data_IF_387411029998
#
_entry.id   IF_387411029998
#
_cell.length_a   1.000
_cell.length_b   1.000
_cell.length_c   1.000
_cell.angle_alpha   90.00
_cell.angle_beta   90.00
_cell.angle_gamma   90.00
#
_symmetry.space_group_name_H-M   'P 1'
#
loop_
_entity.id
_entity.type
_entity.pdbx_description
1 polymer ?
#
# COMPACT_ATOMS: atom_id res chain seq x y z
N UNK A 1 30.10 8.92 1.92
CA UNK A 1 29.73 9.84 0.43
C UNK A 1 29.55 8.72 -0.28
N UNK A 2 30.39 7.83 -0.97
CA UNK A 2 30.52 7.06 -2.21
C UNK A 2 29.32 6.25 -1.97
N UNK A 3 28.99 5.41 -1.20
CA UNK A 3 28.01 4.23 -0.71
C UNK A 3 26.62 4.85 -0.04
N UNK A 4 26.39 6.09 0.11
CA UNK A 4 25.09 6.88 -0.31
C UNK A 4 24.59 6.98 -1.41
N UNK A 5 25.69 7.50 -2.57
CA UNK A 5 25.36 8.49 -3.70
C UNK A 5 25.08 6.98 -4.17
N UNK A 6 25.77 5.73 -4.06
CA UNK A 6 25.52 4.46 -4.71
C UNK A 6 24.24 4.25 -4.44
N UNK A 7 23.51 4.11 -2.96
CA UNK A 7 22.19 3.43 -2.77
C UNK A 7 20.86 4.80 -3.40
N UNK A 8 21.62 5.53 -3.45
CA UNK A 8 20.41 6.39 -3.97
C UNK A 8 20.20 6.10 -5.08
N UNK A 9 21.11 5.90 -5.89
CA UNK A 9 21.37 5.96 -7.60
C UNK A 9 20.50 4.11 -8.09
N UNK A 10 20.56 3.65 -6.62
CA UNK A 10 19.81 1.98 -6.64
C UNK A 10 18.29 2.12 -6.19
N UNK A 11 17.98 3.03 -5.80
CA UNK A 11 16.39 3.61 -5.17
C UNK A 11 15.92 3.90 -6.19
N UNK A 12 16.10 4.36 -7.17
CA UNK A 12 15.99 5.37 -8.06
C UNK A 12 15.85 4.40 -9.77
N UNK A 13 16.22 3.24 -9.57
CA UNK A 13 16.38 2.32 -10.37
C UNK A 13 14.90 1.72 -10.95
N UNK A 14 14.15 1.23 -12.15
CA UNK A 14 13.45 0.61 -12.44
C UNK A 14 13.50 -0.38 -12.12
N UNK A 15 14.08 -1.10 -11.32
CA UNK A 15 14.29 -2.52 -11.01
C UNK A 15 14.02 -2.78 -9.97
N UNK A 16 12.55 -3.70 -8.99
CA UNK A 16 12.65 -3.74 -7.34
C UNK A 16 13.91 -4.03 -6.89
N UNK A 17 14.43 -5.07 -7.49
CA UNK A 17 15.52 -6.19 -6.75
C UNK A 17 16.83 -4.69 -6.52
N UNK A 18 16.91 -3.87 -7.44
CA UNK A 18 17.71 -2.78 -6.81
C UNK A 18 17.17 -1.98 -6.16
N UNK A 19 16.06 -1.64 -5.66
CA UNK A 19 15.36 -0.89 -5.16
C UNK A 19 15.29 -1.26 -3.68
N UNK A 20 15.25 -2.26 -3.49
CA UNK A 20 15.69 -3.27 -2.22
C UNK A 20 16.99 -3.23 -2.07
N UNK A 21 18.01 -3.52 -2.77
CA UNK A 21 19.36 -3.32 -2.41
C UNK A 21 19.77 -2.38 -1.89
N UNK A 22 19.13 -0.93 -2.59
CA UNK A 22 19.52 0.22 -2.16
C UNK A 22 18.76 0.52 -1.03
N UNK A 23 17.85 0.29 -0.33
CA UNK A 23 16.91 0.23 0.77
C UNK A 23 17.77 -0.46 1.65
N UNK A 24 18.14 -1.55 1.53
CA UNK A 24 19.43 -2.14 2.42
C UNK A 24 20.60 -1.40 3.17
N UNK A 25 20.98 -1.22 1.81
CA UNK A 25 22.36 -0.04 2.25
C UNK A 25 21.69 1.20 2.98
N UNK A 26 20.91 1.90 2.82
CA UNK A 26 20.51 3.22 3.46
C UNK A 26 20.42 2.56 4.67
N UNK A 27 19.54 1.75 5.12
CA UNK A 27 19.32 1.28 6.73
C UNK A 27 20.63 0.54 7.65
N UNK A 28 21.76 -0.06 6.37
CA UNK A 28 22.67 0.08 7.25
C UNK A 28 23.51 1.11 7.09
N UNK A 29 23.80 2.28 6.57
CA UNK A 29 24.25 3.65 6.74
C UNK A 29 23.26 4.26 7.52
N UNK A 30 22.08 4.01 8.01
CA UNK A 30 21.61 4.63 9.18
C UNK A 30 22.04 4.39 10.28
N UNK A 31 22.16 2.95 10.51
CA UNK A 31 22.33 2.15 11.62
C UNK A 31 24.19 2.59 11.61
N UNK A 32 25.08 2.82 11.00
CA UNK A 32 26.34 3.01 11.15
C UNK A 32 26.57 4.56 11.16
N UNK A 33 25.97 5.88 10.83
CA UNK A 33 25.77 6.84 10.71
C UNK A 33 24.66 7.41 11.87
N UNK A 34 24.58 7.29 12.97
CA UNK A 34 23.80 7.42 13.58
C UNK A 34 24.09 8.67 15.14
N UNK A 35 25.15 9.37 14.56
CA UNK A 35 25.77 10.81 15.44
C UNK A 35 25.21 12.02 14.74
N UNK A 36 24.89 11.94 13.87
CA UNK A 36 24.59 13.44 13.09
C UNK A 36 22.97 13.33 12.68
N UNK A 37 22.03 13.84 13.01
CA UNK A 37 20.70 14.03 13.23
C UNK A 37 20.22 15.05 11.99
N UNK A 38 21.16 15.61 11.28
CA UNK A 38 20.81 15.81 9.78
C UNK A 38 20.84 14.61 8.79
N UNK A 39 21.78 14.05 8.82
CA UNK A 39 21.69 12.72 7.87
C UNK A 39 20.72 11.61 8.58
N UNK A 40 20.37 11.57 9.22
CA UNK A 40 19.03 10.80 10.01
C UNK A 40 18.31 11.08 8.97
N UNK A 41 17.91 12.26 9.18
CA UNK A 41 16.30 12.97 8.90
C UNK A 41 16.30 12.49 7.36
N UNK A 42 17.97 12.62 6.77
CA UNK A 42 17.69 12.77 5.00
C UNK A 42 17.74 10.88 4.39
N UNK A 43 18.91 10.19 5.76
CA UNK A 43 18.30 8.85 5.30
C UNK A 43 16.91 8.20 5.49
N UNK A 44 16.21 8.76 6.67
CA UNK A 44 14.48 8.51 6.83
C UNK A 44 14.03 8.82 5.19
N UNK A 45 13.86 10.42 5.20
CA UNK A 45 13.60 10.43 3.87
C UNK A 45 13.50 9.58 2.54
N UNK A 46 14.78 9.16 2.70
CA UNK A 46 15.38 8.17 0.67
C UNK A 46 14.17 7.12 1.37
N UNK A 47 14.30 5.88 2.81
CA UNK A 47 14.16 4.99 3.19
C UNK A 47 12.41 5.07 2.68
N UNK A 48 11.95 6.10 3.23
CA UNK A 48 10.31 6.02 2.65
C UNK A 48 9.97 6.47 1.50
N UNK A 49 11.03 7.00 0.52
CA UNK A 49 10.47 6.75 -0.97
C UNK A 49 10.56 5.86 -1.64
N UNK A 50 11.85 4.81 -1.00
CA UNK A 50 12.29 3.66 -1.50
C UNK A 50 11.61 2.84 -1.22
N UNK A 51 10.68 2.75 -0.12
CA UNK A 51 9.52 1.53 0.23
C UNK A 51 8.31 1.95 -0.38
N UNK A 52 7.79 3.09 -0.63
CA UNK A 52 6.89 3.49 -1.49
C UNK A 52 6.97 3.09 -2.70
N UNK A 53 8.34 2.54 -3.64
CA UNK A 53 8.22 2.74 -4.50
C UNK A 53 8.39 1.24 -4.97
N UNK A 54 8.43 0.63 -3.99
CA UNK A 54 8.22 -1.05 -3.83
C UNK A 54 6.95 -1.52 -3.60
N UNK A 55 6.26 -0.66 -3.31
CA UNK A 55 4.40 -0.42 -2.60
C UNK A 55 4.57 -1.10 -1.03
N UNK A 56 5.49 -1.09 -0.46
CA UNK A 56 6.04 -1.20 0.81
C UNK A 56 5.55 -0.34 1.78
N UNK A 57 3.93 0.23 1.75
CA UNK A 57 3.44 1.10 2.02
C UNK A 57 3.50 1.66 3.29
N UNK A 58 3.26 0.55 4.23
CA UNK A 58 3.08 0.46 5.48
C UNK A 58 4.60 0.42 6.53
N UNK A 59 5.97 0.22 5.66
CA UNK A 59 7.32 0.39 5.47
C UNK A 59 7.46 1.85 6.09
N UNK A 60 6.91 2.78 4.88
CA UNK A 60 7.23 3.96 4.05
C UNK A 60 6.42 4.73 5.33
N UNK A 61 4.89 4.18 5.40
CA UNK A 61 4.47 5.47 6.37
C UNK A 61 5.12 5.41 7.76
N UNK A 62 6.26 4.28 8.41
CA UNK A 62 6.69 4.20 9.46
C UNK A 62 7.86 5.13 9.25
N UNK A 63 8.51 5.05 8.32
CA UNK A 63 9.56 6.09 7.81
C UNK A 63 8.95 7.60 7.73
N UNK A 64 8.21 8.16 6.98
CA UNK A 64 7.53 9.07 7.18
C UNK A 64 7.28 9.80 8.53
N UNK A 65 6.06 9.13 9.27
CA UNK A 65 6.58 9.42 11.21
C UNK A 65 7.63 9.38 11.59
N UNK A 66 8.41 8.80 11.79
CA UNK A 66 9.77 9.10 12.26
C UNK A 66 10.24 9.87 11.66
N UNK A 67 10.34 10.42 10.05
CA UNK A 67 10.95 11.67 10.03
C UNK A 67 10.12 12.71 10.35
N UNK A 68 8.62 12.50 10.47
CA UNK A 68 7.96 13.88 11.21
C UNK A 68 7.64 14.07 12.57
N UNK A 69 8.10 13.41 12.99
CA UNK A 69 8.76 13.17 14.85
C UNK A 69 9.86 14.24 15.36
N UNK A 70 10.86 13.72 14.38
CA UNK A 70 11.96 15.48 14.15
C UNK A 70 11.67 16.14 13.70
N UNK A 71 11.05 16.52 12.38
CA UNK A 71 10.85 17.57 11.55
C UNK A 71 9.32 17.89 11.77
N UNK A 72 8.61 18.67 12.51
CA UNK A 72 7.23 18.18 12.09
C UNK A 72 6.58 19.22 11.24
N UNK A 73 7.46 20.26 11.00
CA UNK A 73 6.71 21.78 9.98
C UNK A 73 7.38 20.91 9.10
N UNK A 74 7.75 19.73 8.14
CA UNK A 74 7.86 19.18 7.36
C UNK A 74 6.74 18.94 6.07
N UNK A 75 5.66 20.21 5.43
CA UNK A 75 4.69 20.08 4.71
C UNK A 75 5.35 19.28 3.62
N UNK A 76 6.23 18.68 3.26
CA UNK A 76 6.42 17.74 2.23
C UNK A 76 6.45 16.22 2.90
N UNK A 77 6.99 16.64 3.61
CA UNK A 77 6.80 14.70 4.58
C UNK A 77 5.46 14.24 4.88
N UNK A 78 4.52 15.29 5.15
CA UNK A 78 3.32 14.77 5.63
C UNK A 78 2.34 15.17 4.03
N UNK A 79 2.60 15.36 3.23
CA UNK A 79 1.90 15.45 1.74
C UNK A 79 2.09 13.93 1.47
N UNK A 80 3.51 13.73 1.54
CA UNK A 80 4.05 12.29 1.01
C UNK A 80 3.44 11.03 2.04
N UNK A 81 3.31 11.26 3.43
CA UNK A 81 2.18 10.10 4.19
C UNK A 81 0.82 10.55 3.64
N UNK A 82 0.54 11.39 3.28
CA UNK A 82 -1.10 11.65 2.62
C UNK A 82 -1.21 10.97 1.59
N UNK A 83 -0.23 11.12 0.20
CA UNK A 83 -0.11 9.90 -0.64
C UNK A 83 0.12 8.53 -0.73
N UNK A 84 1.03 8.69 0.32
CA UNK A 84 1.31 6.52 0.55
C UNK A 84 0.27 6.31 1.76
N UNK A 85 -1.12 7.00 2.30
CA UNK A 85 -1.89 6.36 2.70
C UNK A 85 -2.82 5.87 1.34
N UNK A 86 -2.69 6.90 0.80
CA UNK A 86 -4.47 7.21 -0.45
C UNK A 86 -3.71 5.93 -1.75
N UNK A 87 -2.85 5.66 -1.76
CA UNK A 87 -2.25 4.56 -2.48
C UNK A 87 -2.35 3.12 -1.73
N UNK A 88 -2.34 3.25 -0.48
CA UNK A 88 -2.42 1.85 -0.05
C UNK A 88 -3.83 1.53 0.12
N UNK A 89 -4.83 2.45 0.48
CA UNK A 89 -6.08 2.40 0.26
C UNK A 89 -6.96 1.81 -1.14
N UNK A 90 -6.30 2.95 -1.97
CA UNK A 90 -7.05 2.51 -3.20
C UNK A 90 -6.35 0.84 -4.13
N UNK A 91 -4.82 0.66 -3.43
CA UNK A 91 -4.69 -0.63 -3.89
C UNK A 91 -5.14 -1.69 -2.91
N UNK A 92 -5.86 -1.25 -1.92
CA UNK A 92 -6.36 -2.62 -1.17
C UNK A 92 -7.71 -2.46 -1.51
N UNK A 93 -8.72 -1.49 -1.83
CA UNK A 93 -9.96 -1.39 -2.23
C UNK A 93 -9.97 -2.46 -3.61
N UNK A 94 -9.19 -2.45 -4.47
CA UNK A 94 -8.90 -2.76 -5.79
C UNK A 94 -8.97 -4.32 -5.22
N UNK A 95 -8.03 -4.75 -4.46
CA UNK A 95 -7.85 -6.24 -3.84
C UNK A 95 -8.96 -6.67 -3.74
N UNK A 96 -9.97 -6.28 -2.96
CA UNK A 96 -11.32 -6.90 -2.14
C UNK A 96 -12.03 -6.87 -3.70
N UNK A 97 -12.29 -5.80 -4.64
CA UNK A 97 -13.59 -6.11 -5.39
C UNK A 97 -13.36 -7.09 -6.11
N UNK A 98 -12.28 -7.80 -6.65
CA UNK A 98 -11.70 -8.82 -7.03
C UNK A 98 -12.51 -10.42 -6.04
N UNK A 99 -12.20 -10.31 -4.96
CA UNK A 99 -12.20 -11.61 -4.12
C UNK A 99 -13.81 -11.27 -3.69
N UNK A 100 -14.15 -10.35 -4.12
CA UNK A 100 -16.15 -10.40 -3.56
C UNK A 100 -16.97 -10.83 -4.80
N UNK A 101 -16.27 -10.07 -5.99
CA UNK A 101 -17.32 -10.45 -7.34
C UNK A 101 -17.40 -12.08 -7.55
N UNK A 102 -16.85 -13.13 -7.08
CA UNK A 102 -17.39 -14.60 -7.47
C UNK A 102 -18.32 -15.16 -6.76
N UNK A 103 -18.73 -14.75 -5.68
CA UNK A 103 -19.42 -15.37 -4.39
C UNK A 103 -21.36 -14.80 -5.40
N UNK A 104 -21.63 -13.79 -6.18
CA UNK A 104 -23.15 -13.65 -6.74
C UNK A 104 -23.36 -14.43 -7.62
N UNK A 105 -22.32 -14.63 -8.94
CA UNK A 105 -22.61 -15.47 -9.66
C UNK A 105 -22.93 -16.72 -9.27
N UNK A 106 -22.93 -17.42 -8.32
CA UNK A 106 -23.69 -19.06 -7.93
C UNK A 106 -24.60 -18.96 -7.03
N UNK A 107 -24.99 -17.50 -6.74
CA UNK A 107 -25.99 -17.38 -5.67
C UNK A 107 -27.40 -17.04 -6.60
N UNK A 108 -27.18 -16.10 -7.44
CA UNK A 108 -28.26 -15.68 -8.16
C UNK A 108 -29.75 -16.04 -9.27
N UNK A 109 -28.95 -17.38 -9.46
CA UNK A 109 -30.22 -18.25 -9.92
C UNK A 109 -31.02 -19.20 -9.46
N UNK A 110 -30.42 -19.37 -8.13
CA UNK A 110 -31.70 -19.79 -7.03
C UNK A 110 -32.52 -19.47 -6.69
N UNK A 111 -32.17 -17.81 -5.86
CA UNK A 111 -33.34 -17.37 -5.32
C UNK A 111 -34.58 -16.63 -6.35
N UNK A 112 -34.25 -16.65 -7.69
CA UNK A 112 -35.22 -16.09 -8.60
C UNK A 112 -36.66 -17.49 -9.21
N UNK A 113 -35.44 -18.59 -9.37
CA UNK A 113 -36.66 -19.72 -8.93
C UNK A 113 -37.55 -20.07 -8.71
N UNK A 114 -37.38 -20.17 -7.06
CA UNK A 114 -38.05 -20.33 -6.39
C UNK A 114 -39.33 -19.10 -6.41
N UNK A 115 -39.06 -17.93 -6.70
CA UNK A 115 -40.16 -16.86 -6.34
C UNK A 115 -41.37 -17.21 -6.94
N UNK A 116 -40.90 -17.77 -8.41
CA UNK A 116 -41.92 -17.99 -9.80
C UNK A 116 -42.78 -19.18 -9.59
N UNK A 117 -41.80 -20.60 -8.81
CA UNK A 117 -42.72 -22.03 -8.73
C UNK A 117 -43.72 -21.87 -7.87
N UNK A 118 -43.75 -21.03 -7.16
CA UNK A 118 -45.13 -20.90 -5.76
C UNK A 118 -45.94 -20.45 -6.43
N UNK A 119 -46.36 -19.43 -7.41
CA UNK A 119 -47.76 -18.45 -7.68
C UNK A 119 -48.37 -19.48 -8.90
N UNK A 120 -48.34 -20.87 -9.07
CA UNK A 120 -48.94 -21.34 -9.98
C UNK A 120 -49.93 -22.48 -10.13
N UNK A 121 -50.47 -22.41 -8.41
CA UNK A 121 -51.65 -24.04 -7.95
C UNK A 121 -52.25 -23.06 -6.95
N UNK A 122 -52.85 -21.90 -7.31
CA UNK A 122 -54.32 -22.31 -6.65
C UNK A 122 -55.69 -20.94 -7.65
N UNK A 123 -55.59 -22.03 -8.64
CA UNK A 123 -57.07 -22.03 -9.12
C UNK A 123 -57.46 -23.49 -9.89
N UNK A 124 -58.33 -23.92 -9.40
CA UNK A 124 -58.85 -25.16 -10.23
C UNK A 124 -59.57 -26.14 -9.34
N UNK A 125 -60.40 -26.06 -8.54
CA UNK A 125 -61.37 -27.15 -8.10
C UNK A 125 -62.94 -26.68 -7.69
N UNK A 126 -63.50 -25.93 -8.36
CA UNK A 126 -64.89 -26.13 -7.86
C UNK A 126 -65.53 -27.50 -8.44
N UNK A 127 -65.63 -28.35 -7.65
CA UNK A 127 -67.45 -29.14 -7.90
C UNK A 127 -67.44 -29.51 -6.77
#
# INVERSE_FOLDING_TARGET
MTQFNYSFCLVRSEFCADIRKGILLLEELFKTETEDIDRKRDYLYYLAIGNARIKEYTKSLKYCRAFLAIESENSQVQHLESIVKKRMETEGLKGMALAGGAVLALGGLIGLGLAMAKKGNKESGSK
#
